data_IF_640270036147
#
_entry.id   IF_640270036147
#
_cell.length_a   1.000
_cell.length_b   1.000
_cell.length_c   1.000
_cell.angle_alpha   90.00
_cell.angle_beta   90.00
_cell.angle_gamma   90.00
#
_symmetry.space_group_name_H-M   'P 1'
#
loop_
_entity.id
_entity.type
_entity.pdbx_description
1 polymer ?
2 non-polymer ?
3 non-polymer ?
4 non-polymer ?
5 water ?
#
# COMPACT_ATOMS: atom_id res chain seq x y z
N UNK A 8 12.90 -11.93 -21.25
CA UNK A 8 13.45 -10.64 -20.80
C UNK A 8 12.33 -9.66 -20.47
N UNK A 9 12.14 -8.68 -21.34
CA UNK A 9 11.06 -7.71 -21.18
C UNK A 9 9.74 -8.29 -21.67
N UNK A 10 9.83 -9.41 -22.38
CA UNK A 10 8.64 -10.08 -22.92
C UNK A 10 7.86 -10.77 -21.81
N UNK A 11 8.56 -11.21 -20.78
CA UNK A 11 7.93 -11.89 -19.65
C UNK A 11 7.13 -10.91 -18.79
N UNK A 12 7.54 -9.63 -18.82
CA UNK A 12 6.83 -8.61 -18.06
C UNK A 12 5.51 -8.24 -18.73
N UNK A 13 5.56 -8.03 -20.05
CA UNK A 13 4.36 -7.66 -20.81
C UNK A 13 3.32 -8.78 -20.77
N UNK A 14 3.78 -10.02 -20.72
CA UNK A 14 2.91 -11.16 -20.52
C UNK A 14 2.27 -11.08 -19.14
N UNK A 15 3.07 -10.70 -18.15
CA UNK A 15 2.60 -10.53 -16.79
C UNK A 15 1.47 -9.51 -16.72
N UNK A 16 1.68 -8.36 -17.37
CA UNK A 16 0.66 -7.31 -17.41
C UNK A 16 -0.62 -7.82 -18.08
N UNK A 17 -0.46 -8.63 -19.12
CA UNK A 17 -1.61 -9.20 -19.83
C UNK A 17 -2.38 -10.19 -18.96
N UNK A 18 -1.65 -11.06 -18.27
CA UNK A 18 -2.26 -12.05 -17.39
C UNK A 18 -3.08 -11.38 -16.29
N UNK A 19 -2.52 -10.35 -15.66
CA UNK A 19 -3.19 -9.62 -14.59
C UNK A 19 -4.49 -8.99 -15.09
N UNK A 20 -4.44 -8.39 -16.27
CA UNK A 20 -5.64 -7.84 -16.91
C UNK A 20 -6.64 -8.95 -17.22
N UNK A 21 -6.13 -10.11 -17.63
CA UNK A 21 -6.97 -11.23 -17.98
C UNK A 21 -7.80 -11.77 -16.84
N UNK A 22 -7.17 -11.88 -15.67
CA UNK A 22 -7.85 -12.35 -14.46
C UNK A 22 -8.97 -11.39 -14.05
N UNK A 23 -8.70 -10.10 -14.18
CA UNK A 23 -9.67 -9.07 -13.83
C UNK A 23 -10.91 -9.12 -14.71
N UNK A 24 -10.70 -9.42 -15.99
CA UNK A 24 -11.82 -9.54 -16.93
C UNK A 24 -12.62 -10.81 -16.67
N UNK A 25 -11.92 -11.90 -16.36
CA UNK A 25 -12.58 -13.16 -16.04
C UNK A 25 -13.41 -13.05 -14.77
N UNK A 26 -13.02 -12.14 -13.87
CA UNK A 26 -13.70 -11.96 -12.61
C UNK A 26 -14.66 -10.76 -12.64
N UNK A 27 -14.81 -10.16 -13.81
CA UNK A 27 -15.66 -8.98 -13.97
C UNK A 27 -17.13 -9.28 -13.73
N UNK A 28 -17.88 -8.26 -13.34
CA UNK A 28 -19.32 -8.42 -13.13
C UNK A 28 -20.07 -8.31 -14.46
N UNK A 29 -19.47 -7.61 -15.41
CA UNK A 29 -20.01 -7.51 -16.77
C UNK A 29 -18.94 -7.07 -17.77
N UNK A 30 -18.39 -8.03 -18.49
CA UNK A 30 -17.32 -7.75 -19.45
C UNK A 30 -17.79 -6.88 -20.60
N UNK A 31 -19.09 -6.98 -20.91
CA UNK A 31 -19.66 -6.21 -22.00
C UNK A 31 -19.96 -4.77 -21.58
N UNK A 32 -19.84 -4.49 -20.29
CA UNK A 32 -20.11 -3.15 -19.77
C UNK A 32 -18.83 -2.39 -19.47
N UNK A 33 -17.69 -3.03 -19.71
CA UNK A 33 -16.39 -2.40 -19.49
C UNK A 33 -16.18 -1.24 -20.45
N UNK A 34 -15.90 -0.06 -19.91
CA UNK A 34 -15.62 1.13 -20.71
C UNK A 34 -14.17 1.12 -21.16
N UNK A 35 -13.95 0.96 -22.47
CA UNK A 35 -12.60 0.84 -23.02
C UNK A 35 -11.77 2.12 -22.83
N UNK A 36 -12.43 3.27 -22.89
CA UNK A 36 -11.76 4.54 -22.65
C UNK A 36 -11.28 4.61 -21.21
N UNK A 37 -12.14 4.22 -20.29
CA UNK A 37 -11.81 4.24 -18.86
C UNK A 37 -10.63 3.33 -18.54
N UNK A 38 -10.77 2.03 -18.83
CA UNK A 38 -9.73 1.07 -18.46
C UNK A 38 -8.49 1.15 -19.35
N UNK A 39 -8.67 1.64 -20.58
CA UNK A 39 -7.55 1.84 -21.48
C UNK A 39 -6.67 2.98 -21.01
N UNK A 40 -7.30 4.11 -20.69
CA UNK A 40 -6.58 5.28 -20.21
C UNK A 40 -6.00 5.06 -18.83
N UNK A 41 -6.71 4.30 -18.00
CA UNK A 41 -6.27 4.01 -16.64
C UNK A 41 -4.96 3.25 -16.64
N UNK A 42 -4.87 2.24 -17.51
CA UNK A 42 -3.64 1.49 -17.67
C UNK A 42 -2.58 2.33 -18.35
N UNK A 43 -3.02 3.21 -19.25
CA UNK A 43 -2.10 4.08 -19.98
C UNK A 43 -1.39 5.04 -19.03
N UNK A 44 -2.13 5.57 -18.06
CA UNK A 44 -1.58 6.50 -17.10
C UNK A 44 -0.61 5.82 -16.14
N UNK A 45 -1.01 4.67 -15.60
CA UNK A 45 -0.17 3.93 -14.66
C UNK A 45 1.13 3.47 -15.32
N UNK A 46 1.03 3.06 -16.58
CA UNK A 46 2.19 2.61 -17.34
C UNK A 46 3.10 3.79 -17.70
N UNK A 47 2.50 4.90 -18.12
CA UNK A 47 3.25 6.09 -18.49
C UNK A 47 3.87 6.76 -17.26
N UNK A 48 3.14 6.76 -16.15
CA UNK A 48 3.65 7.29 -14.89
C UNK A 48 4.85 6.48 -14.44
N UNK A 49 4.76 5.17 -14.63
CA UNK A 49 5.87 4.28 -14.34
C UNK A 49 7.05 4.58 -15.25
N UNK A 50 6.77 4.78 -16.53
CA UNK A 50 7.81 5.13 -17.49
C UNK A 50 8.44 6.47 -17.15
N UNK A 51 7.58 7.42 -16.79
CA UNK A 51 8.03 8.78 -16.49
C UNK A 51 9.06 8.83 -15.36
N UNK A 52 8.71 8.32 -14.19
CA UNK A 52 9.51 8.53 -13.00
C UNK A 52 10.53 7.42 -12.72
N UNK A 53 10.54 6.37 -13.54
CA UNK A 53 11.48 5.28 -13.34
C UNK A 53 12.46 5.14 -14.50
N UNK A 54 12.11 5.72 -15.65
CA UNK A 54 12.95 5.57 -16.84
C UNK A 54 13.51 6.90 -17.33
N UNK A 55 12.62 7.83 -17.71
CA UNK A 55 13.07 9.09 -18.29
C UNK A 55 13.80 9.94 -17.23
N UNK A 56 14.86 10.64 -17.65
CA UNK A 56 15.74 11.39 -16.75
C UNK A 56 15.01 12.45 -15.92
N UNK A 57 14.20 13.29 -16.57
CA UNK A 57 13.51 14.37 -15.87
C UNK A 57 12.54 13.84 -14.83
N UNK A 58 11.85 12.75 -15.14
CA UNK A 58 10.92 12.14 -14.22
C UNK A 58 11.61 11.55 -13.02
N UNK A 59 12.77 10.96 -13.26
CA UNK A 59 13.59 10.37 -12.19
C UNK A 59 14.10 11.45 -11.22
N UNK A 60 14.34 12.65 -11.74
CA UNK A 60 14.85 13.74 -10.93
C UNK A 60 13.75 14.34 -10.05
N UNK A 61 12.54 14.38 -10.58
CA UNK A 61 11.39 14.87 -9.82
C UNK A 61 11.03 13.89 -8.70
N UNK A 62 11.17 12.60 -8.97
CA UNK A 62 10.89 11.57 -7.98
C UNK A 62 11.91 11.59 -6.85
N UNK A 63 13.19 11.68 -7.20
CA UNK A 63 14.26 11.71 -6.20
C UNK A 63 14.24 13.04 -5.45
N UNK A 64 13.66 14.07 -6.07
CA UNK A 64 13.51 15.36 -5.41
C UNK A 64 12.39 15.34 -4.39
N UNK A 65 11.28 14.69 -4.75
CA UNK A 65 10.15 14.55 -3.84
C UNK A 65 10.52 13.63 -2.68
N UNK A 66 11.29 12.59 -2.97
CA UNK A 66 11.68 11.61 -1.97
C UNK A 66 12.65 12.19 -0.93
N UNK A 67 13.56 13.05 -1.38
CA UNK A 67 14.50 13.71 -0.47
C UNK A 67 13.78 14.70 0.43
N UNK A 68 12.69 15.26 -0.06
CA UNK A 68 11.85 16.14 0.75
C UNK A 68 11.11 15.33 1.80
N UNK A 69 10.61 14.17 1.40
CA UNK A 69 9.97 13.23 2.33
C UNK A 69 10.98 12.75 3.37
N UNK A 70 12.22 12.54 2.93
CA UNK A 70 13.27 12.08 3.82
C UNK A 70 13.70 13.17 4.80
N UNK A 71 13.53 14.43 4.40
CA UNK A 71 13.85 15.55 5.28
C UNK A 71 12.77 15.77 6.32
N UNK A 72 11.52 15.56 5.93
CA UNK A 72 10.39 15.69 6.84
C UNK A 72 10.47 14.62 7.93
N UNK A 73 10.88 13.41 7.53
CA UNK A 73 11.06 12.31 8.47
C UNK A 73 12.08 12.66 9.55
N UNK A 74 13.22 13.20 9.15
CA UNK A 74 14.27 13.57 10.09
C UNK A 74 13.84 14.70 11.02
N UNK A 75 13.07 15.65 10.50
CA UNK A 75 12.56 16.74 11.31
C UNK A 75 11.64 16.20 12.40
N UNK A 76 10.76 15.29 12.02
CA UNK A 76 9.85 14.67 12.96
C UNK A 76 10.56 13.86 14.02
N UNK A 77 11.76 13.38 13.68
CA UNK A 77 12.55 12.56 14.59
C UNK A 77 13.07 13.33 15.79
N UNK A 78 13.01 14.66 15.71
CA UNK A 78 13.38 15.50 16.84
C UNK A 78 12.40 15.30 17.99
N UNK A 79 11.15 15.01 17.64
CA UNK A 79 10.12 14.77 18.64
C UNK A 79 10.36 13.49 19.43
N UNK A 80 10.58 12.39 18.72
CA UNK A 80 10.82 11.11 19.37
C UNK A 80 12.18 11.08 20.07
N UNK A 81 13.12 11.88 19.56
CA UNK A 81 14.44 11.98 20.19
C UNK A 81 14.32 12.67 21.55
N UNK A 82 13.39 13.60 21.66
CA UNK A 82 13.17 14.29 22.93
C UNK A 82 12.54 13.35 23.95
N UNK A 83 11.61 12.52 23.49
CA UNK A 83 10.83 11.68 24.39
C UNK A 83 11.61 10.45 24.86
N UNK A 84 12.36 9.84 23.97
CA UNK A 84 13.06 8.59 24.30
C UNK A 84 14.57 8.77 24.44
N UNK A 85 15.04 10.00 24.27
CA UNK A 85 16.41 10.37 24.56
C UNK A 85 17.49 9.49 23.95
N UNK A 86 18.34 8.96 24.82
CA UNK A 86 19.46 8.14 24.38
C UNK A 86 19.09 6.76 23.88
N UNK A 87 17.83 6.36 24.08
CA UNK A 87 17.36 5.06 23.60
C UNK A 87 17.21 5.04 22.08
N UNK A 88 17.27 6.21 21.47
CA UNK A 88 17.24 6.31 20.01
C UNK A 88 18.49 6.99 19.48
N UNK A 89 19.53 7.01 20.31
CA UNK A 89 20.81 7.62 19.93
C UNK A 89 21.74 6.60 19.28
N UNK A 90 22.93 7.06 18.87
CA UNK A 90 23.91 6.20 18.25
C UNK A 90 24.61 5.28 19.24
N UNK A 91 24.52 5.61 20.52
CA UNK A 91 25.14 4.82 21.57
C UNK A 91 24.46 3.46 21.70
N UNK A 92 23.25 3.36 21.16
CA UNK A 92 22.48 2.12 21.21
C UNK A 92 23.13 1.02 20.39
N UNK A 93 23.81 1.42 19.32
CA UNK A 93 24.46 0.47 18.43
C UNK A 93 25.82 0.04 18.97
N UNK A 94 26.43 0.90 19.76
CA UNK A 94 27.72 0.57 20.38
C UNK A 94 27.53 -0.47 21.48
N UNK A 95 26.35 -0.49 22.07
CA UNK A 95 26.06 -1.36 23.21
C UNK A 95 25.36 -2.66 22.80
N UNK A 96 24.29 -2.53 22.03
CA UNK A 96 23.47 -3.68 21.69
C UNK A 96 23.74 -4.18 20.27
N UNK A 97 24.61 -3.48 19.55
CA UNK A 97 24.93 -3.84 18.18
C UNK A 97 23.73 -3.63 17.28
N UNK A 98 23.31 -4.70 16.60
CA UNK A 98 22.16 -4.63 15.72
C UNK A 98 20.88 -4.40 16.50
N UNK A 99 20.81 -5.00 17.69
CA UNK A 99 19.64 -4.87 18.53
C UNK A 99 19.51 -3.51 19.20
N UNK A 100 20.38 -2.58 18.82
CA UNK A 100 20.32 -1.22 19.32
C UNK A 100 19.17 -0.47 18.68
N UNK A 101 18.77 -0.92 17.49
CA UNK A 101 17.62 -0.36 16.80
C UNK A 101 16.32 -0.85 17.41
N UNK A 102 15.73 -0.05 18.29
CA UNK A 102 14.48 -0.42 18.95
C UNK A 102 13.29 0.03 18.11
N UNK A 103 12.64 -0.93 17.44
CA UNK A 103 11.55 -0.66 16.53
C UNK A 103 10.43 0.18 17.14
N UNK A 104 10.15 -0.06 18.41
CA UNK A 104 9.05 0.61 19.09
C UNK A 104 9.25 2.12 19.20
N UNK A 105 10.51 2.53 19.28
CA UNK A 105 10.82 3.95 19.48
C UNK A 105 11.34 4.59 18.19
N UNK A 106 11.68 3.76 17.21
CA UNK A 106 12.30 4.25 15.98
C UNK A 106 11.31 4.41 14.84
N UNK A 107 10.31 3.53 14.79
CA UNK A 107 9.39 3.51 13.65
C UNK A 107 7.98 3.96 14.03
N UNK A 108 7.47 3.45 15.16
CA UNK A 108 6.12 3.79 15.60
C UNK A 108 5.85 5.29 15.82
N UNK A 109 6.81 6.04 16.44
CA UNK A 109 6.51 7.46 16.65
C UNK A 109 6.34 8.27 15.35
N UNK A 110 6.83 7.73 14.24
CA UNK A 110 6.69 8.39 12.93
C UNK A 110 5.21 8.50 12.54
N UNK A 111 4.43 7.50 12.89
CA UNK A 111 3.00 7.49 12.58
C UNK A 111 2.30 8.64 13.30
N UNK A 112 2.79 8.98 14.49
CA UNK A 112 2.24 10.07 15.28
C UNK A 112 2.52 11.42 14.65
N UNK A 113 3.79 11.63 14.28
CA UNK A 113 4.20 12.90 13.68
C UNK A 113 3.54 13.13 12.33
N UNK A 114 3.52 12.12 11.47
CA UNK A 114 2.98 12.30 10.13
C UNK A 114 1.46 12.46 10.13
N UNK A 115 0.78 11.87 11.10
CA UNK A 115 -0.66 12.03 11.21
C UNK A 115 -1.02 13.45 11.62
N UNK A 116 -0.16 14.05 12.45
CA UNK A 116 -0.34 15.42 12.89
C UNK A 116 -0.07 16.39 11.73
N UNK A 117 0.98 16.10 10.97
CA UNK A 117 1.36 16.94 9.83
C UNK A 117 0.30 16.96 8.74
N UNK A 118 -0.20 15.78 8.37
CA UNK A 118 -1.21 15.69 7.32
C UNK A 118 -2.50 16.35 7.80
N UNK A 119 -2.75 16.29 9.11
CA UNK A 119 -3.90 16.94 9.70
C UNK A 119 -3.79 18.45 9.56
N UNK A 120 -2.56 18.95 9.70
CA UNK A 120 -2.28 20.37 9.53
C UNK A 120 -2.45 20.80 8.08
N UNK A 121 -1.94 19.97 7.17
CA UNK A 121 -1.99 20.25 5.74
C UNK A 121 -3.43 20.25 5.21
N UNK A 122 -4.31 19.48 5.85
CA UNK A 122 -5.74 19.49 5.51
C UNK A 122 -6.38 20.81 5.93
N UNK A 123 -6.02 21.27 7.12
CA UNK A 123 -6.56 22.49 7.69
C UNK A 123 -6.21 23.71 6.84
N UNK A 124 -4.97 23.74 6.36
CA UNK A 124 -4.48 24.86 5.56
C UNK A 124 -5.01 24.82 4.13
N UNK A 125 -5.63 23.70 3.76
CA UNK A 125 -6.20 23.56 2.43
C UNK A 125 -5.22 23.07 1.39
N UNK A 126 -4.00 22.75 1.83
CA UNK A 126 -2.95 22.29 0.94
C UNK A 126 -3.26 20.91 0.38
N UNK A 127 -3.83 20.05 1.21
CA UNK A 127 -4.19 18.69 0.79
C UNK A 127 -5.30 18.72 -0.25
N UNK A 128 -6.36 19.47 0.06
CA UNK A 128 -7.51 19.60 -0.84
C UNK A 128 -7.09 20.18 -2.18
N UNK A 129 -6.04 20.99 -2.18
CA UNK A 129 -5.55 21.63 -3.40
C UNK A 129 -4.93 20.61 -4.35
N UNK A 130 -4.08 19.74 -3.80
CA UNK A 130 -3.41 18.72 -4.62
C UNK A 130 -4.39 17.66 -5.10
N UNK A 131 -5.24 17.20 -4.19
CA UNK A 131 -6.26 16.18 -4.49
C UNK A 131 -7.20 16.63 -5.61
N UNK A 132 -7.60 17.89 -5.57
CA UNK A 132 -8.52 18.46 -6.55
C UNK A 132 -7.91 18.47 -7.96
N UNK A 133 -6.60 18.65 -8.03
CA UNK A 133 -5.89 18.68 -9.32
C UNK A 133 -5.74 17.28 -9.89
N UNK A 134 -5.21 16.36 -9.08
CA UNK A 134 -4.99 14.99 -9.50
C UNK A 134 -6.32 14.26 -9.73
N UNK A 135 -7.27 14.49 -8.83
CA UNK A 135 -8.57 13.86 -8.95
C UNK A 135 -9.34 14.36 -10.15
N UNK A 136 -9.10 15.63 -10.51
CA UNK A 136 -9.77 16.25 -11.64
C UNK A 136 -9.18 15.80 -12.96
N UNK A 137 -7.87 15.56 -12.99
CA UNK A 137 -7.20 15.09 -14.18
C UNK A 137 -7.61 13.67 -14.54
N UNK A 138 -7.86 12.86 -13.51
CA UNK A 138 -8.27 11.48 -13.72
C UNK A 138 -9.68 11.39 -14.31
N UNK A 139 -10.62 12.14 -13.76
CA UNK A 139 -12.01 12.03 -14.21
C UNK A 139 -12.22 12.62 -15.60
N UNK A 140 -11.33 13.53 -16.00
CA UNK A 140 -11.42 14.12 -17.34
C UNK A 140 -10.78 13.21 -18.37
N UNK A 141 -9.86 12.36 -17.92
CA UNK A 141 -9.14 11.46 -18.81
C UNK A 141 -9.77 10.07 -18.86
N UNK A 142 -10.39 9.66 -17.75
CA UNK A 142 -10.93 8.30 -17.66
C UNK A 142 -12.45 8.27 -17.78
N UNK A 143 -13.10 9.39 -17.48
CA UNK A 143 -14.54 9.47 -17.55
C UNK A 143 -15.20 8.96 -16.28
N UNK A 144 -14.37 8.66 -15.28
CA UNK A 144 -14.86 8.25 -13.97
C UNK A 144 -15.56 9.44 -13.30
N UNK A 145 -16.41 9.15 -12.31
CA UNK A 145 -17.17 10.21 -11.66
C UNK A 145 -16.29 11.09 -10.80
N UNK A 146 -16.82 12.26 -10.43
CA UNK A 146 -16.09 13.25 -9.65
C UNK A 146 -15.66 12.71 -8.29
N UNK A 147 -16.61 12.13 -7.55
CA UNK A 147 -16.36 11.68 -6.19
C UNK A 147 -15.37 10.53 -6.12
N UNK A 148 -15.53 9.54 -6.99
CA UNK A 148 -14.67 8.35 -6.96
C UNK A 148 -13.25 8.67 -7.41
N UNK A 149 -13.10 9.78 -8.13
CA UNK A 149 -11.80 10.20 -8.63
C UNK A 149 -11.02 10.99 -7.57
N UNK A 150 -11.76 11.73 -6.74
CA UNK A 150 -11.14 12.50 -5.68
C UNK A 150 -10.63 11.56 -4.60
N UNK A 151 -11.41 10.53 -4.31
CA UNK A 151 -11.06 9.51 -3.33
C UNK A 151 -9.85 8.72 -3.79
N UNK A 152 -9.72 8.56 -5.10
CA UNK A 152 -8.58 7.87 -5.70
C UNK A 152 -7.30 8.68 -5.48
N UNK A 153 -7.38 9.98 -5.76
CA UNK A 153 -6.23 10.87 -5.64
C UNK A 153 -5.84 11.10 -4.19
N UNK A 154 -6.83 11.17 -3.31
CA UNK A 154 -6.58 11.36 -1.89
C UNK A 154 -5.83 10.16 -1.30
N UNK A 155 -6.14 8.97 -1.81
CA UNK A 155 -5.58 7.72 -1.31
C UNK A 155 -4.07 7.61 -1.52
N UNK A 156 -3.51 8.50 -2.33
CA UNK A 156 -2.08 8.55 -2.54
C UNK A 156 -1.37 8.96 -1.24
N UNK A 157 -2.01 9.85 -0.49
CA UNK A 157 -1.37 10.45 0.67
C UNK A 157 -1.92 9.95 2.00
N UNK A 158 -3.19 9.54 2.02
CA UNK A 158 -3.83 9.12 3.26
C UNK A 158 -4.39 7.70 3.16
N UNK A 159 -4.91 7.20 4.27
CA UNK A 159 -5.38 5.82 4.36
C UNK A 159 -6.76 5.57 3.79
N UNK A 160 -7.14 4.31 3.74
CA UNK A 160 -8.37 3.86 3.09
C UNK A 160 -9.65 4.36 3.75
N UNK A 161 -9.58 4.70 5.03
CA UNK A 161 -10.75 5.16 5.75
C UNK A 161 -10.80 6.68 5.80
N UNK A 162 -9.65 7.31 5.53
CA UNK A 162 -9.52 8.76 5.58
C UNK A 162 -9.78 9.40 4.22
N UNK A 163 -9.44 8.70 3.15
CA UNK A 163 -9.59 9.22 1.79
C UNK A 163 -11.04 9.54 1.36
N UNK A 164 -12.01 8.65 1.69
CA UNK A 164 -13.38 9.00 1.29
C UNK A 164 -13.97 10.21 2.00
N UNK A 165 -13.30 10.67 3.06
CA UNK A 165 -13.80 11.79 3.85
C UNK A 165 -13.87 13.10 3.04
N UNK A 166 -13.10 13.19 1.97
CA UNK A 166 -13.12 14.39 1.12
C UNK A 166 -14.34 14.42 0.21
N UNK A 167 -15.11 13.33 0.20
CA UNK A 167 -16.32 13.25 -0.60
C UNK A 167 -17.42 12.54 0.17
N UNK A 168 -17.44 12.71 1.49
CA UNK A 168 -18.35 11.95 2.33
C UNK A 168 -19.86 12.24 2.13
N UNK A 169 -20.24 13.46 1.70
CA UNK A 169 -21.70 13.55 1.50
C UNK A 169 -22.19 12.91 0.21
N UNK A 170 -21.29 12.32 -0.57
CA UNK A 170 -21.67 11.70 -1.84
C UNK A 170 -21.58 10.18 -1.77
N UNK A 171 -21.02 9.69 -0.67
CA UNK A 171 -20.84 8.25 -0.48
C UNK A 171 -22.15 7.46 -0.25
N UNK A 172 -23.07 7.96 0.60
CA UNK A 172 -24.29 7.16 0.83
C UNK A 172 -25.14 6.89 -0.43
N UNK A 173 -25.01 7.76 -1.43
CA UNK A 173 -25.87 7.67 -2.61
C UNK A 173 -25.09 7.37 -3.89
N UNK A 174 -23.82 7.02 -3.77
CA UNK A 174 -23.05 6.68 -4.97
C UNK A 174 -23.36 5.25 -5.42
N UNK A 175 -23.10 4.97 -6.68
CA UNK A 175 -23.44 3.69 -7.28
C UNK A 175 -22.55 2.57 -6.76
N UNK A 176 -22.96 1.32 -6.99
CA UNK A 176 -22.20 0.16 -6.52
C UNK A 176 -20.80 0.13 -7.13
N UNK A 177 -20.69 0.60 -8.37
CA UNK A 177 -19.40 0.68 -9.05
C UNK A 177 -18.53 1.79 -8.43
N UNK A 178 -19.18 2.88 -8.02
CA UNK A 178 -18.48 3.98 -7.36
C UNK A 178 -17.96 3.56 -5.99
N UNK A 179 -18.81 2.92 -5.20
CA UNK A 179 -18.44 2.45 -3.88
C UNK A 179 -17.31 1.42 -3.97
N UNK A 180 -17.42 0.51 -4.92
CA UNK A 180 -16.41 -0.52 -5.13
C UNK A 180 -15.06 0.10 -5.50
N UNK A 181 -15.10 1.15 -6.32
CA UNK A 181 -13.89 1.86 -6.71
C UNK A 181 -13.25 2.55 -5.50
N UNK A 182 -14.09 3.15 -4.65
CA UNK A 182 -13.62 3.80 -3.43
C UNK A 182 -12.95 2.78 -2.52
N UNK A 183 -13.56 1.60 -2.40
CA UNK A 183 -12.97 0.51 -1.65
C UNK A 183 -11.63 0.09 -2.26
N UNK A 184 -11.57 0.02 -3.58
CA UNK A 184 -10.37 -0.42 -4.29
C UNK A 184 -9.23 0.60 -4.22
N UNK A 185 -9.57 1.87 -4.26
CA UNK A 185 -8.58 2.92 -4.17
C UNK A 185 -7.83 2.86 -2.85
N UNK A 186 -8.54 2.47 -1.80
CA UNK A 186 -7.95 2.36 -0.48
C UNK A 186 -7.11 1.11 -0.31
N UNK A 187 -7.55 0.02 -0.95
CA UNK A 187 -6.86 -1.26 -0.85
C UNK A 187 -5.60 -1.29 -1.71
N UNK A 188 -5.60 -0.52 -2.79
CA UNK A 188 -4.48 -0.48 -3.72
C UNK A 188 -3.33 0.37 -3.20
N UNK A 189 -3.65 1.27 -2.27
CA UNK A 189 -2.64 2.21 -1.77
C UNK A 189 -2.34 1.99 -0.28
N UNK A 190 -1.45 2.83 0.25
CA UNK A 190 -1.18 2.84 1.69
C UNK A 190 -1.55 4.19 2.27
N UNK A 191 -0.78 4.66 3.25
CA UNK A 191 -1.00 5.97 3.84
C UNK A 191 0.34 6.66 4.08
N UNK A 192 0.32 7.99 4.12
CA UNK A 192 1.53 8.78 4.33
C UNK A 192 2.29 8.43 5.58
N UNK A 193 1.56 8.18 6.66
CA UNK A 193 2.14 7.84 7.95
C UNK A 193 2.92 6.54 7.95
N UNK A 194 2.29 5.46 7.50
CA UNK A 194 2.96 4.16 7.44
C UNK A 194 4.06 4.15 6.37
N UNK A 195 3.90 5.00 5.35
CA UNK A 195 4.91 5.14 4.31
C UNK A 195 6.25 5.49 4.93
N UNK A 196 6.26 6.54 5.74
CA UNK A 196 7.47 7.00 6.41
C UNK A 196 7.96 5.97 7.41
N UNK A 197 7.04 5.13 7.90
CA UNK A 197 7.41 4.03 8.76
C UNK A 197 8.21 2.99 8.01
N UNK A 198 7.71 2.59 6.84
CA UNK A 198 8.40 1.61 6.00
C UNK A 198 9.75 2.16 5.56
N UNK A 199 9.79 3.46 5.28
CA UNK A 199 11.03 4.13 4.91
C UNK A 199 12.02 4.10 6.06
N UNK A 200 11.51 4.17 7.29
CA UNK A 200 12.36 4.14 8.47
C UNK A 200 12.86 2.73 8.78
N UNK A 201 12.37 1.75 8.02
CA UNK A 201 12.79 0.36 8.20
C UNK A 201 13.79 -0.05 7.11
N UNK A 202 14.03 0.83 6.15
CA UNK A 202 15.00 0.57 5.11
C UNK A 202 14.41 0.46 3.71
N UNK A 203 13.09 0.57 3.61
CA UNK A 203 12.44 0.53 2.31
C UNK A 203 12.71 1.84 1.56
N UNK A 204 13.18 1.72 0.32
CA UNK A 204 13.55 2.87 -0.49
C UNK A 204 12.35 3.77 -0.73
N UNK A 205 12.48 5.04 -0.33
CA UNK A 205 11.39 6.00 -0.41
C UNK A 205 10.93 6.22 -1.84
N UNK A 206 11.87 6.16 -2.77
CA UNK A 206 11.58 6.33 -4.19
C UNK A 206 10.54 5.32 -4.67
N UNK A 207 10.63 4.10 -4.14
CA UNK A 207 9.69 3.04 -4.50
C UNK A 207 8.32 3.24 -3.82
N UNK A 208 8.35 3.76 -2.60
CA UNK A 208 7.12 3.98 -1.85
C UNK A 208 6.30 5.14 -2.42
N UNK A 209 6.96 6.24 -2.75
CA UNK A 209 6.30 7.39 -3.35
C UNK A 209 5.76 7.05 -4.74
N UNK A 210 6.58 6.33 -5.52
CA UNK A 210 6.20 5.91 -6.86
C UNK A 210 4.95 5.04 -6.82
N UNK A 211 4.96 4.04 -5.94
CA UNK A 211 3.85 3.10 -5.84
C UNK A 211 2.57 3.77 -5.32
N UNK A 212 2.74 4.74 -4.43
CA UNK A 212 1.60 5.48 -3.88
C UNK A 212 0.86 6.26 -4.96
N UNK A 213 1.61 6.85 -5.90
CA UNK A 213 1.03 7.63 -6.97
C UNK A 213 0.42 6.75 -8.06
N UNK A 214 1.08 5.64 -8.36
CA UNK A 214 0.60 4.71 -9.38
C UNK A 214 -0.64 3.95 -8.90
N UNK A 215 -0.96 4.10 -7.63
CA UNK A 215 -2.13 3.43 -7.06
C UNK A 215 -3.42 4.13 -7.48
N UNK A 216 -3.35 5.43 -7.71
CA UNK A 216 -4.54 6.19 -8.10
C UNK A 216 -5.10 5.74 -9.46
N UNK A 217 -4.26 5.66 -10.51
CA UNK A 217 -4.86 5.12 -11.73
C UNK A 217 -5.04 3.61 -11.67
N UNK A 218 -4.11 2.92 -11.02
CA UNK A 218 -4.14 1.47 -10.91
C UNK A 218 -5.35 0.97 -10.15
N UNK A 219 -5.75 1.71 -9.12
CA UNK A 219 -6.92 1.34 -8.34
C UNK A 219 -8.21 1.50 -9.11
N UNK A 220 -8.28 2.56 -9.91
CA UNK A 220 -9.45 2.79 -10.77
C UNK A 220 -9.49 1.78 -11.90
N UNK A 221 -8.30 1.41 -12.39
CA UNK A 221 -8.15 0.47 -13.49
C UNK A 221 -8.83 -0.87 -13.20
N UNK A 222 -8.51 -1.46 -12.06
CA UNK A 222 -9.04 -2.78 -11.73
C UNK A 222 -10.42 -2.68 -11.08
N UNK A 223 -10.80 -1.49 -10.64
CA UNK A 223 -12.14 -1.26 -10.13
C UNK A 223 -13.14 -1.29 -11.29
N UNK A 224 -12.76 -0.66 -12.40
CA UNK A 224 -13.64 -0.52 -13.55
C UNK A 224 -13.56 -1.74 -14.48
N UNK A 225 -12.59 -2.61 -14.23
CA UNK A 225 -12.50 -3.87 -14.95
C UNK A 225 -13.39 -4.92 -14.28
N UNK A 226 -13.21 -5.08 -12.97
CA UNK A 226 -13.94 -6.10 -12.22
C UNK A 226 -15.36 -5.67 -11.87
N UNK A 227 -15.61 -4.37 -11.90
CA UNK A 227 -16.93 -3.84 -11.58
C UNK A 227 -17.19 -2.55 -12.38
N UNK A 228 -17.55 -2.70 -13.67
CA UNK A 228 -17.83 -1.57 -14.55
C UNK A 228 -19.08 -0.80 -14.12
N UNK A 229 -19.17 0.47 -14.50
CA UNK A 229 -20.34 1.26 -14.17
C UNK A 229 -21.54 0.85 -15.02
N UNK A 230 -22.57 0.33 -14.36
CA UNK A 230 -23.81 -0.06 -15.04
C UNK A 230 -24.97 0.82 -14.58
N UNK A 231 -24.68 1.79 -13.70
CA UNK A 231 -25.68 2.75 -13.26
C UNK A 231 -25.31 4.16 -13.69
N UNK A 232 -26.05 5.14 -13.19
CA UNK A 232 -25.78 6.54 -13.50
C UNK A 232 -25.40 7.34 -12.26
N UNK A 233 -24.11 7.69 -12.13
CA UNK A 233 -23.61 8.48 -11.00
C UNK A 233 -24.19 9.89 -10.96
N UNK A 234 -24.04 10.58 -9.84
CA UNK A 234 -24.54 11.93 -9.69
C UNK A 234 -23.43 12.97 -9.83
N UNK A 235 -23.84 14.24 -9.96
CA UNK A 235 -22.91 15.36 -10.10
C UNK A 235 -21.93 15.17 -11.25
N UNK A 247 -14.14 19.96 11.37
CA UNK A 247 -12.98 20.82 11.18
C UNK A 247 -12.57 21.49 12.50
N UNK A 248 -11.29 21.39 12.86
CA UNK A 248 -10.74 22.00 14.07
C UNK A 248 -10.84 23.53 14.04
N UNK A 249 -10.84 24.15 15.22
CA UNK A 249 -11.02 25.59 15.34
C UNK A 249 -9.79 26.37 14.89
N UNK A 250 -8.61 25.76 15.06
CA UNK A 250 -7.37 26.40 14.66
C UNK A 250 -6.33 25.38 14.23
N UNK A 251 -5.18 25.85 13.76
CA UNK A 251 -4.17 24.97 13.19
C UNK A 251 -3.48 24.12 14.26
N UNK A 252 -3.46 24.63 15.49
CA UNK A 252 -2.85 23.89 16.60
C UNK A 252 -3.75 22.74 17.04
N UNK A 253 -5.06 22.96 16.98
CA UNK A 253 -6.03 21.93 17.29
C UNK A 253 -5.96 20.80 16.27
N UNK A 254 -5.75 21.16 15.01
CA UNK A 254 -5.62 20.18 13.94
C UNK A 254 -4.44 19.25 14.17
N UNK A 255 -3.30 19.83 14.56
CA UNK A 255 -2.10 19.05 14.84
C UNK A 255 -2.32 18.11 16.02
N UNK A 256 -2.99 18.62 17.06
CA UNK A 256 -3.25 17.84 18.26
C UNK A 256 -4.18 16.66 17.96
N UNK A 257 -5.21 16.90 17.16
CA UNK A 257 -6.13 15.85 16.77
C UNK A 257 -5.45 14.79 15.92
N UNK A 258 -4.59 15.24 15.01
CA UNK A 258 -3.85 14.33 14.17
C UNK A 258 -2.86 13.50 14.97
N UNK A 259 -2.26 14.13 15.98
CA UNK A 259 -1.33 13.45 16.87
C UNK A 259 -2.05 12.33 17.62
N UNK A 260 -3.25 12.64 18.09
CA UNK A 260 -4.08 11.68 18.83
C UNK A 260 -4.45 10.48 17.96
N UNK A 261 -4.88 10.76 16.74
CA UNK A 261 -5.23 9.72 15.78
C UNK A 261 -4.00 8.86 15.45
N UNK A 262 -2.85 9.50 15.32
CA UNK A 262 -1.61 8.80 15.05
C UNK A 262 -1.19 7.91 16.19
N UNK A 263 -1.34 8.41 17.42
CA UNK A 263 -1.02 7.65 18.62
C UNK A 263 -1.83 6.36 18.71
N UNK A 264 -3.14 6.49 18.47
CA UNK A 264 -4.05 5.33 18.50
C UNK A 264 -3.63 4.31 17.46
N UNK A 265 -3.26 4.79 16.27
CA UNK A 265 -2.80 3.91 15.19
C UNK A 265 -1.46 3.27 15.54
N UNK A 266 -0.58 4.03 16.17
CA UNK A 266 0.74 3.54 16.55
C UNK A 266 0.64 2.40 17.55
N UNK A 267 -0.31 2.50 18.47
CA UNK A 267 -0.52 1.48 19.48
C UNK A 267 -1.08 0.20 18.86
N UNK A 268 -2.04 0.37 17.95
CA UNK A 268 -2.66 -0.75 17.26
C UNK A 268 -1.65 -1.54 16.42
N UNK A 269 -0.83 -0.83 15.64
CA UNK A 269 0.18 -1.47 14.81
C UNK A 269 1.18 -2.23 15.66
N UNK A 270 1.56 -1.64 16.79
CA UNK A 270 2.49 -2.26 17.71
C UNK A 270 1.95 -3.53 18.33
N UNK A 271 0.70 -3.51 18.75
CA UNK A 271 0.06 -4.67 19.33
C UNK A 271 -0.08 -5.79 18.30
N UNK A 272 -0.41 -5.39 17.07
CA UNK A 272 -0.56 -6.33 15.97
C UNK A 272 0.75 -7.02 15.64
N UNK A 273 1.83 -6.24 15.61
CA UNK A 273 3.14 -6.79 15.27
C UNK A 273 3.64 -7.74 16.35
N UNK A 274 3.38 -7.42 17.62
CA UNK A 274 3.74 -8.32 18.71
C UNK A 274 2.98 -9.64 18.61
N UNK A 275 1.67 -9.55 18.42
CA UNK A 275 0.81 -10.73 18.36
C UNK A 275 1.05 -11.57 17.09
N UNK A 276 1.03 -10.93 15.93
CA UNK A 276 1.15 -11.66 14.66
C UNK A 276 2.49 -12.37 14.52
N UNK A 277 3.58 -11.66 14.83
CA UNK A 277 4.90 -12.27 14.80
C UNK A 277 4.98 -13.41 15.79
N UNK A 278 4.43 -13.20 16.98
CA UNK A 278 4.38 -14.23 18.00
C UNK A 278 3.57 -15.43 17.54
N UNK A 279 2.45 -15.16 16.85
CA UNK A 279 1.60 -16.21 16.32
C UNK A 279 2.30 -16.99 15.21
N UNK A 280 3.03 -16.29 14.35
CA UNK A 280 3.80 -16.94 13.29
C UNK A 280 4.88 -17.85 13.89
N UNK A 281 5.49 -17.39 14.97
CA UNK A 281 6.49 -18.19 15.68
C UNK A 281 5.85 -19.44 16.27
N UNK A 282 4.60 -19.29 16.71
CA UNK A 282 3.85 -20.42 17.24
C UNK A 282 3.45 -21.39 16.13
N UNK A 283 3.08 -20.83 14.98
CA UNK A 283 2.69 -21.63 13.83
C UNK A 283 3.87 -22.42 13.27
N UNK A 284 5.04 -21.78 13.18
CA UNK A 284 6.25 -22.44 12.70
C UNK A 284 6.67 -23.60 13.60
N UNK A 285 6.40 -23.46 14.90
CA UNK A 285 6.68 -24.53 15.85
C UNK A 285 5.78 -25.73 15.59
N UNK A 286 4.52 -25.46 15.32
CA UNK A 286 3.55 -26.51 15.04
C UNK A 286 3.77 -27.13 13.67
N UNK A 287 4.14 -26.29 12.70
CA UNK A 287 4.41 -26.76 11.34
C UNK A 287 5.64 -27.66 11.28
N UNK A 288 6.54 -27.48 12.24
CA UNK A 288 7.73 -28.30 12.32
C UNK A 288 7.40 -29.69 12.84
N UNK A 289 6.41 -29.77 13.72
CA UNK A 289 5.96 -31.04 14.27
C UNK A 289 5.06 -31.78 13.30
N UNK A 290 4.10 -31.05 12.73
CA UNK A 290 3.19 -31.62 11.74
C UNK A 290 3.96 -32.04 10.49
N UNK A 291 4.83 -31.17 10.01
CA UNK A 291 5.65 -31.46 8.84
C UNK A 291 6.58 -32.64 9.05
N UNK A 292 7.01 -32.83 10.30
CA UNK A 292 7.88 -33.93 10.66
C UNK A 292 7.23 -35.29 10.43
N UNK A 293 5.90 -35.31 10.51
CA UNK A 293 5.13 -36.54 10.27
C UNK A 293 5.22 -36.96 8.80
N UNK A 294 5.56 -36.02 7.94
CA UNK A 294 5.68 -36.29 6.50
C UNK A 294 7.12 -36.10 6.04
N UNK A 295 8.06 -36.29 6.96
CA UNK A 295 9.48 -36.21 6.64
C UNK A 295 10.00 -34.81 6.39
N UNK A 296 9.22 -33.80 6.78
CA UNK A 296 9.61 -32.41 6.56
C UNK A 296 9.64 -31.63 7.87
N UNK A 297 10.61 -31.93 8.77
CA UNK A 297 10.65 -31.26 10.06
C UNK A 297 10.99 -29.77 9.96
N UNK A 298 11.61 -29.37 8.85
CA UNK A 298 12.04 -28.00 8.67
C UNK A 298 10.91 -27.11 8.12
N UNK A 299 9.72 -27.69 8.01
CA UNK A 299 8.56 -27.00 7.43
C UNK A 299 8.18 -25.77 8.24
N UNK A 300 8.00 -24.65 7.54
CA UNK A 300 7.64 -23.39 8.17
C UNK A 300 6.57 -22.66 7.37
N UNK A 301 6.09 -21.54 7.89
CA UNK A 301 5.07 -20.75 7.21
C UNK A 301 5.67 -20.07 5.98
N UNK A 302 6.93 -19.64 6.10
CA UNK A 302 7.62 -18.98 5.00
C UNK A 302 7.80 -19.92 3.81
N UNK A 303 7.98 -21.21 4.10
CA UNK A 303 8.15 -22.20 3.04
C UNK A 303 6.86 -22.40 2.26
N UNK A 304 5.76 -22.59 2.98
CA UNK A 304 4.43 -22.72 2.37
C UNK A 304 4.08 -21.50 1.51
N UNK A 305 4.24 -20.31 2.08
CA UNK A 305 3.89 -19.07 1.38
C UNK A 305 4.77 -18.84 0.16
N UNK A 306 6.08 -19.08 0.33
CA UNK A 306 7.02 -18.96 -0.77
C UNK A 306 6.71 -19.94 -1.88
N UNK A 307 6.48 -21.20 -1.53
CA UNK A 307 6.19 -22.26 -2.48
C UNK A 307 4.89 -21.99 -3.24
N UNK A 308 3.96 -21.29 -2.60
CA UNK A 308 2.63 -21.08 -3.16
C UNK A 308 2.54 -19.80 -3.99
N UNK A 309 3.40 -18.82 -3.69
CA UNK A 309 3.34 -17.52 -4.36
C UNK A 309 4.47 -17.33 -5.37
N UNK A 310 5.39 -18.29 -5.44
CA UNK A 310 6.52 -18.23 -6.37
C UNK A 310 6.08 -18.08 -7.85
N UNK A 311 5.05 -18.82 -8.29
CA UNK A 311 4.59 -18.58 -9.67
C UNK A 311 4.12 -17.14 -9.91
N UNK A 312 3.46 -16.57 -8.91
CA UNK A 312 2.97 -15.20 -9.01
C UNK A 312 4.11 -14.19 -9.04
N UNK A 313 5.14 -14.45 -8.23
CA UNK A 313 6.31 -13.58 -8.21
C UNK A 313 7.11 -13.71 -9.50
N UNK A 314 7.21 -14.94 -10.00
CA UNK A 314 7.89 -15.20 -11.26
C UNK A 314 7.17 -14.53 -12.42
N UNK A 315 5.86 -14.38 -12.28
CA UNK A 315 5.03 -13.82 -13.35
C UNK A 315 5.16 -12.30 -13.43
N UNK A 316 5.50 -11.66 -12.32
CA UNK A 316 5.58 -10.20 -12.30
C UNK A 316 6.99 -9.69 -12.54
N UNK A 317 7.93 -10.59 -12.77
CA UNK A 317 9.27 -10.21 -13.18
C UNK A 317 10.41 -10.64 -12.27
N UNK A 318 10.11 -11.45 -11.27
CA UNK A 318 11.15 -11.94 -10.37
C UNK A 318 11.82 -13.18 -10.97
N UNK A 319 13.16 -13.13 -11.07
CA UNK A 319 13.98 -14.24 -11.59
C UNK A 319 13.63 -15.58 -10.94
N UNK A 320 13.78 -16.66 -11.70
CA UNK A 320 13.41 -18.00 -11.25
C UNK A 320 14.08 -18.39 -9.92
N UNK A 321 15.36 -18.03 -9.78
CA UNK A 321 16.12 -18.41 -8.60
C UNK A 321 15.85 -17.52 -7.39
N UNK A 322 14.99 -16.52 -7.56
CA UNK A 322 14.64 -15.61 -6.48
C UNK A 322 13.12 -15.51 -6.29
N UNK A 323 12.38 -16.25 -7.09
CA UNK A 323 10.91 -16.19 -7.07
C UNK A 323 10.33 -16.74 -5.77
N UNK A 324 10.95 -17.75 -5.20
CA UNK A 324 10.44 -18.40 -4.00
C UNK A 324 10.59 -17.50 -2.77
N UNK A 325 11.75 -16.88 -2.62
CA UNK A 325 11.99 -15.95 -1.52
C UNK A 325 11.09 -14.73 -1.65
N UNK A 326 10.91 -14.27 -2.89
CA UNK A 326 10.00 -13.15 -3.17
C UNK A 326 8.57 -13.51 -2.83
N UNK A 327 8.22 -14.78 -3.04
CA UNK A 327 6.89 -15.27 -2.75
C UNK A 327 6.55 -15.27 -1.27
N UNK A 328 7.57 -15.48 -0.44
CA UNK A 328 7.40 -15.46 1.02
C UNK A 328 6.83 -14.13 1.48
N UNK A 329 7.36 -13.05 0.92
CA UNK A 329 7.00 -11.70 1.33
C UNK A 329 5.66 -11.28 0.75
N UNK A 330 5.46 -11.55 -0.53
CA UNK A 330 4.21 -11.21 -1.20
C UNK A 330 3.06 -12.00 -0.60
N UNK A 331 3.31 -13.26 -0.27
CA UNK A 331 2.31 -14.09 0.37
C UNK A 331 1.95 -13.62 1.75
N UNK A 332 2.95 -13.19 2.52
CA UNK A 332 2.73 -12.76 3.89
C UNK A 332 1.93 -11.46 3.93
N UNK A 333 2.17 -10.59 2.96
CA UNK A 333 1.41 -9.36 2.82
C UNK A 333 -0.06 -9.64 2.54
N UNK A 334 -0.33 -10.63 1.70
CA UNK A 334 -1.71 -10.94 1.32
C UNK A 334 -2.51 -11.58 2.44
N UNK A 335 -1.92 -12.59 3.09
CA UNK A 335 -2.62 -13.37 4.10
C UNK A 335 -2.66 -12.68 5.47
N UNK A 336 -1.90 -11.59 5.61
CA UNK A 336 -1.90 -10.82 6.84
C UNK A 336 -2.06 -9.33 6.53
N UNK A 337 -0.93 -8.63 6.42
CA UNK A 337 -0.90 -7.24 6.01
C UNK A 337 0.51 -6.84 5.58
N UNK A 338 0.62 -5.70 4.91
CA UNK A 338 1.89 -5.29 4.32
C UNK A 338 2.91 -4.86 5.35
N UNK A 339 2.44 -4.50 6.55
CA UNK A 339 3.34 -4.06 7.60
C UNK A 339 4.17 -5.22 8.14
N UNK A 340 3.56 -6.38 8.26
CA UNK A 340 4.26 -7.57 8.72
C UNK A 340 5.22 -8.06 7.64
N UNK A 341 4.78 -7.99 6.39
CA UNK A 341 5.62 -8.40 5.26
C UNK A 341 6.88 -7.55 5.19
N UNK A 342 6.71 -6.24 5.28
CA UNK A 342 7.83 -5.31 5.25
C UNK A 342 8.81 -5.57 6.40
N UNK A 343 8.27 -5.98 7.55
CA UNK A 343 9.09 -6.21 8.73
C UNK A 343 10.01 -7.43 8.55
N UNK A 344 9.56 -8.38 7.74
CA UNK A 344 10.33 -9.58 7.46
C UNK A 344 11.20 -9.39 6.22
N UNK A 345 10.89 -8.37 5.44
CA UNK A 345 11.60 -8.08 4.19
C UNK A 345 12.71 -7.05 4.41
N UNK A 346 12.58 -6.28 5.49
CA UNK A 346 13.57 -5.24 5.82
C UNK A 346 14.99 -5.78 6.07
N UNK A 347 15.13 -6.93 6.76
CA UNK A 347 16.50 -7.45 6.92
C UNK A 347 17.18 -7.80 5.59
N UNK A 348 16.39 -8.01 4.55
CA UNK A 348 16.95 -8.33 3.23
C UNK A 348 17.40 -7.08 2.49
N UNK A 349 17.27 -5.93 3.14
CA UNK A 349 17.68 -4.66 2.54
C UNK A 349 18.98 -4.14 3.15
N UNK A 350 19.55 -4.91 4.08
CA UNK A 350 20.79 -4.51 4.74
C UNK A 350 21.96 -5.37 4.28
N UNK A 351 23.14 -5.10 4.83
CA UNK A 351 24.33 -5.87 4.48
C UNK A 351 24.38 -7.19 5.24
N UNK A 352 23.45 -7.36 6.17
CA UNK A 352 23.34 -8.58 6.96
C UNK A 352 22.19 -9.45 6.46
N UNK A 353 21.88 -9.35 5.17
CA UNK A 353 20.79 -10.09 4.57
C UNK A 353 21.13 -11.56 4.41
N UNK A 354 20.20 -12.45 4.79
CA UNK A 354 20.40 -13.91 4.66
C UNK A 354 20.51 -14.35 3.20
N UNK A 355 19.79 -13.65 2.32
CA UNK A 355 19.88 -13.92 0.89
C UNK A 355 20.04 -12.62 0.12
N UNK A 356 21.18 -12.46 -0.56
CA UNK A 356 21.43 -11.27 -1.36
C UNK A 356 20.58 -11.30 -2.63
N UNK A 357 19.64 -10.37 -2.73
CA UNK A 357 18.72 -10.32 -3.85
C UNK A 357 19.16 -9.27 -4.87
N UNK A 358 18.75 -9.45 -6.12
CA UNK A 358 19.05 -8.48 -7.16
C UNK A 358 18.27 -7.19 -6.91
N UNK A 359 18.80 -6.08 -7.40
CA UNK A 359 18.19 -4.77 -7.17
C UNK A 359 16.80 -4.70 -7.79
N UNK A 360 16.60 -5.43 -8.88
CA UNK A 360 15.31 -5.44 -9.57
C UNK A 360 14.27 -6.22 -8.76
N UNK A 361 14.71 -7.31 -8.12
CA UNK A 361 13.84 -8.13 -7.28
C UNK A 361 13.43 -7.36 -6.02
N UNK A 362 14.37 -6.59 -5.47
CA UNK A 362 14.10 -5.76 -4.31
C UNK A 362 13.09 -4.67 -4.62
N UNK A 363 13.11 -4.17 -5.84
CA UNK A 363 12.17 -3.15 -6.28
C UNK A 363 10.77 -3.75 -6.48
N UNK A 364 10.73 -4.93 -7.07
CA UNK A 364 9.47 -5.60 -7.36
C UNK A 364 8.71 -5.93 -6.08
N UNK A 365 9.40 -6.50 -5.09
CA UNK A 365 8.79 -6.81 -3.80
C UNK A 365 8.30 -5.54 -3.11
N UNK A 366 9.09 -4.47 -3.20
CA UNK A 366 8.73 -3.19 -2.60
C UNK A 366 7.43 -2.63 -3.15
N UNK A 367 7.24 -2.76 -4.46
CA UNK A 367 6.04 -2.28 -5.13
C UNK A 367 4.85 -3.20 -4.87
N UNK A 368 5.09 -4.50 -4.89
CA UNK A 368 4.04 -5.49 -4.73
C UNK A 368 3.49 -5.52 -3.31
N UNK A 369 4.31 -5.09 -2.36
CA UNK A 369 3.92 -5.05 -0.95
C UNK A 369 3.22 -3.74 -0.61
N UNK A 370 3.52 -2.70 -1.36
CA UNK A 370 3.01 -1.36 -1.06
C UNK A 370 1.51 -1.25 -1.31
N UNK A 371 0.71 -1.73 -0.35
CA UNK A 371 -0.74 -1.67 -0.47
C UNK A 371 -1.44 -2.30 0.73
N UNK A 372 -2.60 -1.75 1.07
CA UNK A 372 -3.40 -2.25 2.19
C UNK A 372 -4.27 -3.44 1.78
N UNK A 373 -4.00 -3.98 0.60
CA UNK A 373 -4.81 -5.07 0.05
C UNK A 373 -4.67 -6.35 0.85
N UNK A 374 -5.57 -6.55 1.81
CA UNK A 374 -5.65 -7.81 2.54
C UNK A 374 -7.06 -8.01 3.07
N UNK A 375 -7.34 -9.20 3.61
CA UNK A 375 -8.68 -9.54 4.05
C UNK A 375 -9.10 -8.76 5.29
N UNK A 376 -8.12 -8.42 6.14
CA UNK A 376 -8.39 -7.70 7.38
C UNK A 376 -8.86 -6.26 7.12
N UNK A 377 -8.51 -5.74 5.95
CA UNK A 377 -8.87 -4.36 5.60
C UNK A 377 -10.36 -4.23 5.28
N UNK A 378 -11.03 -5.35 5.01
CA UNK A 378 -12.47 -5.32 4.76
C UNK A 378 -13.21 -4.93 6.03
N UNK A 379 -12.78 -5.50 7.15
CA UNK A 379 -13.36 -5.17 8.45
C UNK A 379 -13.12 -3.70 8.76
N UNK A 380 -11.94 -3.21 8.40
CA UNK A 380 -11.59 -1.80 8.62
C UNK A 380 -12.39 -0.89 7.70
N UNK A 381 -12.67 -1.37 6.48
CA UNK A 381 -13.50 -0.61 5.55
C UNK A 381 -14.95 -0.57 6.02
N UNK A 382 -15.42 -1.66 6.63
CA UNK A 382 -16.78 -1.72 7.18
C UNK A 382 -16.96 -0.70 8.31
N UNK A 383 -15.89 -0.43 9.04
CA UNK A 383 -15.95 0.52 10.14
C UNK A 383 -15.86 1.95 9.67
N UNK A 384 -14.76 2.28 9.00
CA UNK A 384 -14.53 3.63 8.52
C UNK A 384 -15.49 4.07 7.43
N UNK A 385 -15.42 3.41 6.28
CA UNK A 385 -16.25 3.77 5.14
C UNK A 385 -17.72 3.47 5.42
N UNK A 386 -17.97 2.50 6.30
CA UNK A 386 -19.33 2.13 6.65
C UNK A 386 -20.01 3.11 7.56
N UNK A 387 -19.23 3.90 8.30
CA UNK A 387 -19.79 4.91 9.20
C UNK A 387 -20.27 6.11 8.41
N UNK A 388 -19.70 6.29 7.21
CA UNK A 388 -20.08 7.38 6.32
C UNK A 388 -21.40 7.05 5.62
N UNK A 389 -21.73 5.77 5.58
CA UNK A 389 -22.93 5.30 4.91
C UNK A 389 -23.41 3.98 5.53
N UNK A 390 -24.06 4.08 6.70
CA UNK A 390 -24.48 2.90 7.47
C UNK A 390 -25.42 1.96 6.72
N UNK A 391 -26.20 2.50 5.79
CA UNK A 391 -27.13 1.68 5.02
C UNK A 391 -26.43 0.99 3.85
N UNK A 392 -25.13 1.15 3.76
CA UNK A 392 -24.35 0.58 2.67
C UNK A 392 -23.30 -0.43 3.17
N UNK A 393 -23.42 -0.82 4.43
CA UNK A 393 -22.50 -1.78 5.02
C UNK A 393 -22.68 -3.18 4.43
N UNK A 394 -23.87 -3.44 3.91
CA UNK A 394 -24.14 -4.70 3.25
C UNK A 394 -23.39 -4.81 1.94
N UNK A 395 -23.41 -3.73 1.16
CA UNK A 395 -22.72 -3.68 -0.13
C UNK A 395 -21.21 -3.77 0.04
N UNK A 396 -20.70 -3.17 1.10
CA UNK A 396 -19.26 -3.21 1.37
C UNK A 396 -18.81 -4.63 1.69
N UNK A 397 -19.53 -5.30 2.56
CA UNK A 397 -19.21 -6.67 2.95
C UNK A 397 -19.34 -7.62 1.77
N UNK A 398 -20.30 -7.34 0.90
CA UNK A 398 -20.54 -8.18 -0.27
C UNK A 398 -19.43 -8.05 -1.30
N UNK A 399 -18.92 -6.83 -1.46
CA UNK A 399 -17.89 -6.57 -2.47
C UNK A 399 -16.48 -6.63 -1.89
N UNK A 400 -16.38 -6.94 -0.60
CA UNK A 400 -15.11 -6.96 0.10
C UNK A 400 -13.99 -7.76 -0.56
N UNK A 401 -14.21 -9.07 -0.73
CA UNK A 401 -13.18 -9.96 -1.27
C UNK A 401 -12.79 -9.58 -2.71
N UNK A 402 -13.79 -9.26 -3.53
CA UNK A 402 -13.53 -8.81 -4.90
C UNK A 402 -12.66 -7.56 -4.91
N UNK A 403 -12.89 -6.67 -3.95
CA UNK A 403 -12.14 -5.42 -3.86
C UNK A 403 -10.71 -5.65 -3.40
N UNK A 404 -10.53 -6.68 -2.56
CA UNK A 404 -9.20 -7.07 -2.10
C UNK A 404 -8.38 -7.65 -3.25
N UNK A 405 -9.03 -8.51 -4.04
CA UNK A 405 -8.39 -9.07 -5.23
C UNK A 405 -7.99 -7.96 -6.20
N UNK A 406 -8.92 -7.04 -6.45
CA UNK A 406 -8.68 -5.92 -7.35
C UNK A 406 -7.49 -5.08 -6.87
N UNK A 407 -7.42 -4.84 -5.55
CA UNK A 407 -6.33 -4.11 -4.96
C UNK A 407 -5.01 -4.85 -5.07
N UNK A 408 -5.07 -6.18 -4.98
CA UNK A 408 -3.89 -7.02 -5.12
C UNK A 408 -3.35 -6.94 -6.55
N UNK A 409 -4.26 -6.96 -7.53
CA UNK A 409 -3.87 -6.88 -8.94
C UNK A 409 -3.20 -5.55 -9.24
N UNK A 410 -3.66 -4.49 -8.58
CA UNK A 410 -3.11 -3.15 -8.78
C UNK A 410 -1.66 -3.08 -8.27
N UNK A 411 -1.41 -3.69 -7.12
CA UNK A 411 -0.06 -3.72 -6.56
C UNK A 411 0.87 -4.57 -7.41
N UNK A 412 0.35 -5.68 -7.92
CA UNK A 412 1.13 -6.58 -8.76
C UNK A 412 1.44 -5.95 -10.11
N UNK A 413 0.48 -5.20 -10.65
CA UNK A 413 0.69 -4.49 -11.91
C UNK A 413 1.77 -3.43 -11.77
N UNK A 414 1.70 -2.67 -10.67
CA UNK A 414 2.69 -1.62 -10.42
C UNK A 414 4.09 -2.20 -10.29
N UNK A 415 4.19 -3.39 -9.70
CA UNK A 415 5.46 -4.08 -9.56
C UNK A 415 6.00 -4.57 -10.90
N UNK A 416 5.10 -5.06 -11.74
CA UNK A 416 5.47 -5.55 -13.07
C UNK A 416 5.97 -4.40 -13.93
N UNK A 417 5.24 -3.30 -13.91
CA UNK A 417 5.63 -2.07 -14.59
C UNK A 417 6.98 -1.58 -14.08
N UNK A 418 7.16 -1.62 -12.76
CA UNK A 418 8.40 -1.18 -12.13
C UNK A 418 9.57 -2.01 -12.59
N UNK A 419 9.41 -3.34 -12.55
CA UNK A 419 10.46 -4.24 -12.97
C UNK A 419 10.78 -4.12 -14.45
N UNK A 420 9.78 -3.74 -15.24
CA UNK A 420 9.95 -3.59 -16.68
C UNK A 420 10.88 -2.42 -17.02
N UNK A 421 10.70 -1.31 -16.32
CA UNK A 421 11.49 -0.11 -16.58
C UNK A 421 12.77 -0.07 -15.75
N UNK A 422 13.09 -1.19 -15.10
CA UNK A 422 14.31 -1.30 -14.31
C UNK A 422 15.10 -2.54 -14.70
X LIG B 1 -4.29 0.60 8.16
X LIG B 1 -5.35 1.41 7.80
X LIG B 1 -6.43 0.93 7.51
X LIG B 1 -5.18 2.77 7.77
X LIG B 1 -3.96 3.33 8.10
X LIG B 1 -2.88 2.46 8.47
X LIG B 1 -3.07 1.14 8.49
X LIG B 1 -4.47 -0.89 8.19
X LIG B 1 -4.39 -1.53 6.81
X LIG B 1 -5.34 -2.57 6.73
X LIG B 1 -2.96 -2.00 6.72
X LIG B 1 -2.84 -3.19 5.94
X LIG B 1 -2.56 -2.26 8.17
X LIG B 1 -3.49 -1.52 9.00
X LIG B 1 -1.09 -2.20 8.49
X LIG B 1 -0.37 -1.06 8.01
X LIG C 1 -4.52 5.21 0.60
X LIG D 1 -13.39 -16.78 5.83
X LIG D 1 -14.67 -16.17 5.39
X LIG D 1 -14.59 -14.77 5.12
X LIG D 1 -13.39 -14.34 4.34
X LIG D 1 -12.12 -15.00 4.82
X LIG D 1 -12.19 -16.37 5.02
X LIG D 1 -15.78 -14.36 4.36
X LIG D 1 -11.02 -16.79 5.65
X LIG D 1 -9.77 -16.78 4.94
X LIG D 1 -8.53 -16.73 5.80
X LIG D 1 -7.29 -17.52 5.38
X LIG D 1 -6.34 -17.94 6.51
X LIG D 1 -4.85 -17.87 6.27
X LIG D 1 -3.95 -18.48 7.36
X LIG D 1 -2.49 -18.11 7.38
X LIG D 1 -1.96 -17.24 8.55
X LIG D 1 -0.91 -16.24 8.25
X LIG D 1 -0.26 -15.54 9.42
X LIG D 1 -13.55 -18.19 5.80
X LIG D 1 -15.65 -16.40 6.43
X LIG D 1 -13.24 -12.88 4.39
X LIG D 1 -13.35 -12.26 5.61
X LIG D 1 -18.01 -14.23 5.07
X LIG D 1 -18.61 -14.18 3.72
X LIG D 1 -18.43 -12.96 3.01
X LIG D 1 -17.08 -12.35 3.21
X LIG D 1 -16.70 -12.31 4.66
X LIG D 1 -16.66 -13.60 5.15
X LIG D 1 -18.61 -13.24 1.59
X LIG D 1 -17.86 -15.57 5.44
X LIG D 1 -20.04 -14.45 3.83
X LIG D 1 -17.00 -10.99 2.66
X LIG D 1 -16.26 -10.08 3.36
#
# INVERSE_FOLDING_TARGET
>A
GPAVPRMSLFMSLIGMAVLLGIAVLLSSNRKAINLRTVGGAFAIQFSLGAFILYVPWGQELLRGFSDAVSNVINYGNDGTSFLFGGLVSGKMFEVFGGGGFIFAFRVLPTLIFFSALISVLYYLGVMQWVIRILGGGLQKALGTSRAESMSAAANIFVGQTEAPLVVRPFVPKMTQSELFAVMCGGLASIAGGVLAGYASMGVKIEYLVAASFMAAPGGLLFAKLMMPETEKPQDNEDITLDGGDDKPANVIDAAAGGASAGLQLALNVGAMLIAFIGLIALINGMLGGIGGWFGMPELKLEMLLGWLFAPLAFLIGVPWNEATVAGEFIGLKTVANEFVAYSQFAPYLTEAAPVVLSEKTKAIISFALCGFANLSSIAILLGGLGSLAPKRRGDIARMGVKAVIAGTLSNLMAATIAGFFLSF
>B hetero
1 ZE8 N1 C2 O2 N3 C4 C5 C6 C1' C2' O2' C3' O3' C4' O4' C5' O5'
>C hetero
1 NA NA
>D hetero
1 DMU C1 C2 C3 C4 O5 C6 O7 O16 C18 C19 C22 C25 C28 C31 C34 C37 C40 C43 O49 O55 C57 O61 C5 C7 C8 C9 O1 C10 O2 O3 O4 C11 O6
#
